data_IF_851852274872
#
_entry.id   IF_851852274872
#
_cell.length_a   1.000
_cell.length_b   1.000
_cell.length_c   1.000
_cell.angle_alpha   90.00
_cell.angle_beta   90.00
_cell.angle_gamma   90.00
#
_symmetry.space_group_name_H-M   'P 1'
#
loop_
_entity.id
_entity.type
_entity.pdbx_description
1 polymer ?
#
# COMPACT_ATOMS: atom_id res chain seq x y z
N UNK A 1 29.37 24.47 17.64
CA UNK A 1 29.58 23.10 17.44
C UNK A 1 28.15 22.46 16.54
N UNK A 2 28.29 22.11 15.70
CA UNK A 2 27.75 21.02 14.39
C UNK A 2 26.92 19.65 14.44
N UNK A 3 25.55 20.02 15.32
CA UNK A 3 25.20 18.87 15.13
C UNK A 3 25.13 17.46 13.95
N UNK A 4 25.38 16.84 14.70
CA UNK A 4 25.74 15.46 13.35
C UNK A 4 24.54 14.59 13.00
N UNK A 5 23.18 14.86 12.96
CA UNK A 5 22.23 13.75 12.72
C UNK A 5 23.06 12.11 11.73
N UNK A 6 22.71 12.04 12.87
CA UNK A 6 23.15 10.33 12.50
C UNK A 6 21.90 9.50 11.71
N UNK A 7 22.09 9.26 10.34
CA UNK A 7 21.52 8.96 9.61
C UNK A 7 20.69 7.78 9.98
N UNK A 8 19.92 7.31 11.05
CA UNK A 8 19.24 6.16 10.94
C UNK A 8 18.27 5.30 9.89
N UNK A 9 18.64 4.85 9.33
CA UNK A 9 17.88 3.88 8.34
C UNK A 9 16.35 3.82 8.94
N UNK A 10 15.00 4.09 9.25
CA UNK A 10 13.93 3.91 9.67
C UNK A 10 13.90 1.85 9.07
N UNK A 11 14.49 1.58 8.43
CA UNK A 11 14.32 0.45 7.94
C UNK A 11 15.10 -0.84 8.56
N UNK A 12 14.80 -1.71 9.57
CA UNK A 12 15.60 -3.17 9.63
C UNK A 12 15.92 -3.83 8.95
N UNK A 13 16.89 -4.40 9.07
CA UNK A 13 17.66 -5.26 8.00
C UNK A 13 17.81 -4.77 6.35
N UNK A 14 18.01 -3.09 6.48
CA UNK A 14 19.33 -2.99 5.09
C UNK A 14 20.18 -3.21 5.47
N UNK A 15 20.95 -4.23 4.26
CA UNK A 15 22.79 -4.35 4.29
C UNK A 15 23.34 -3.44 4.07
N UNK A 16 23.20 -1.80 4.17
CA UNK A 16 23.69 -0.72 4.35
C UNK A 16 23.26 0.25 4.67
N UNK A 17 23.06 0.57 5.81
CA UNK A 17 22.18 1.91 6.51
C UNK A 17 22.32 3.22 6.28
N UNK A 18 23.72 3.08 5.00
CA UNK A 18 24.45 4.20 4.11
C UNK A 18 23.71 4.50 3.07
N UNK A 19 23.04 3.32 2.65
CA UNK A 19 22.37 3.61 1.10
C UNK A 19 20.81 3.63 1.46
N UNK A 20 20.15 4.59 1.03
CA UNK A 20 18.79 4.95 0.69
C UNK A 20 18.37 3.74 -0.05
N UNK A 21 17.21 3.22 0.34
CA UNK A 21 16.81 2.37 -0.38
C UNK A 21 16.00 2.70 -1.38
N UNK A 22 15.86 2.15 -2.73
CA UNK A 22 15.80 2.53 -3.73
C UNK A 22 14.29 3.20 -3.18
N UNK A 23 13.50 4.41 -4.28
CA UNK A 23 12.18 4.50 -4.45
C UNK A 23 11.37 3.25 -5.21
N UNK A 24 11.96 2.41 -5.06
CA UNK A 24 11.26 1.00 -6.48
C UNK A 24 11.55 -0.06 -5.52
N UNK A 25 12.09 0.13 -4.07
CA UNK A 25 12.23 -1.16 -3.73
C UNK A 25 11.38 -1.81 -2.84
N UNK A 26 10.03 -0.61 -1.99
CA UNK A 26 9.37 -0.95 -1.08
C UNK A 26 8.03 -1.23 -1.85
N UNK A 27 7.84 -0.61 -3.35
CA UNK A 27 6.71 -0.93 -4.04
C UNK A 27 7.25 -2.47 -4.76
N UNK A 28 8.04 -2.56 -5.06
CA UNK A 28 8.67 -4.11 -5.66
C UNK A 28 8.33 -5.04 -4.85
N UNK A 29 8.21 -4.92 -3.70
CA UNK A 29 8.16 -6.00 -2.42
C UNK A 29 5.90 -5.91 -2.53
N UNK A 30 5.65 -4.67 -2.17
CA UNK A 30 4.08 -4.88 -2.16
C UNK A 30 3.81 -5.01 -3.26
N UNK A 31 3.74 -5.22 -4.63
CA UNK A 31 3.60 -5.60 -5.94
C UNK A 31 4.05 -7.33 -5.83
N UNK A 32 4.84 -7.73 -5.65
CA UNK A 32 5.18 -8.78 -5.31
C UNK A 32 4.11 -9.63 -4.25
N UNK A 33 3.99 -9.37 -3.23
CA UNK A 33 3.12 -9.86 -2.17
C UNK A 33 1.66 -9.64 -2.66
N UNK A 34 1.08 -8.75 -3.33
CA UNK A 34 0.16 -8.97 -4.37
C UNK A 34 0.02 -9.92 -5.24
N UNK A 35 1.15 -9.69 -6.26
CA UNK A 35 0.71 -11.03 -6.88
C UNK A 35 0.24 -12.28 -6.84
N UNK A 36 1.09 -12.44 -5.80
CA UNK A 36 1.30 -13.95 -5.18
C UNK A 36 0.14 -14.14 -4.12
N UNK A 37 -0.43 -13.31 -3.36
CA UNK A 37 -2.04 -13.43 -2.44
C UNK A 37 -3.11 -13.36 -3.55
N UNK A 38 -3.21 -13.27 -4.98
CA UNK A 38 -4.44 -13.00 -5.95
C UNK A 38 -4.44 -13.34 -7.30
N UNK A 39 -5.19 -14.01 -7.82
CA UNK A 39 -5.52 -14.29 -9.58
C UNK A 39 -5.83 -12.92 -10.25
N UNK A 40 -6.14 -11.82 -9.66
CA UNK A 40 -6.54 -10.84 -10.30
C UNK A 40 -6.37 -10.24 -10.46
N UNK A 41 -6.24 -9.30 -11.52
CA UNK A 41 -5.68 -8.70 -12.42
C UNK A 41 -5.74 -7.03 -11.95
N UNK A 42 -4.91 -6.33 -11.91
CA UNK A 42 -5.35 -5.17 -11.50
C UNK A 42 -5.19 -4.45 -10.07
N UNK A 43 -4.76 -5.03 -9.11
CA UNK A 43 -4.89 -4.96 -8.21
C UNK A 43 -3.72 -4.27 -7.70
N UNK A 44 -3.78 -3.06 -6.95
CA UNK A 44 -3.00 -1.81 -6.25
C UNK A 44 -2.90 -2.16 -4.82
N UNK A 45 -2.12 -1.40 -3.92
CA UNK A 45 -1.76 -0.99 -2.73
C UNK A 45 -3.49 0.03 -2.21
N UNK A 46 -3.23 0.53 -3.46
CA UNK A 46 -3.78 1.59 -3.33
C UNK A 46 -5.66 1.41 -3.15
N UNK A 47 -5.85 0.52 -4.20
CA UNK A 47 -7.09 0.12 -4.29
C UNK A 47 -7.74 -0.79 -3.30
N UNK A 48 -6.33 -1.95 -2.67
CA UNK A 48 -6.98 -2.76 -1.16
C UNK A 48 -7.10 -1.34 -0.23
N UNK A 49 -6.06 -0.53 0.14
CA UNK A 49 -6.75 0.42 1.18
C UNK A 49 -7.79 0.94 1.07
N UNK A 50 -8.11 1.60 0.26
CA UNK A 50 -9.64 2.15 -0.21
C UNK A 50 -10.82 1.38 0.06
N UNK A 51 -10.87 0.03 -0.51
CA UNK A 51 -11.37 -1.10 -0.33
C UNK A 51 -11.69 -1.14 0.91
N UNK A 52 -10.69 -1.17 1.88
CA UNK A 52 -11.36 -1.71 3.10
C UNK A 52 -11.36 -0.37 4.47
N UNK A 53 -10.81 0.72 3.23
CA UNK A 53 -11.25 2.20 4.13
C UNK A 53 -12.75 2.07 4.13
N UNK A 54 -13.54 1.44 2.92
CA UNK A 54 -14.94 1.89 2.63
C UNK A 54 -15.78 0.84 3.30
N UNK A 55 -15.28 -0.14 3.36
CA UNK A 55 -15.69 -1.22 4.14
C UNK A 55 -15.29 -1.42 5.78
N UNK A 56 -14.81 0.19 6.40
CA UNK A 56 -14.67 0.50 7.89
C UNK A 56 -15.44 1.90 7.46
N UNK A 57 -16.79 2.21 6.77
CA UNK A 57 -17.22 3.21 6.71
C UNK A 57 -17.21 4.68 6.89
N UNK A 58 -15.57 4.96 5.93
CA UNK A 58 -15.29 5.91 5.34
C UNK A 58 -15.53 6.70 4.28
N UNK A 59 -16.25 7.87 4.98
CA UNK A 59 -16.34 8.50 3.68
C UNK A 59 -16.06 8.50 2.19
N UNK A 60 -16.74 7.94 1.34
CA UNK A 60 -16.27 7.53 -0.40
C UNK A 60 -15.76 8.91 -0.80
N UNK A 61 -15.77 9.80 -0.55
CA UNK A 61 -15.13 11.26 -1.14
C UNK A 61 -14.06 11.31 -0.67
N UNK A 62 -13.87 11.18 0.81
CA UNK A 62 -12.51 11.04 1.52
C UNK A 62 -12.02 9.67 0.80
N UNK A 63 -11.91 8.66 0.74
CA UNK A 63 -11.82 7.59 -0.01
C UNK A 63 -11.14 7.90 -1.38
N UNK A 64 -11.81 8.85 -2.27
CA UNK A 64 -11.30 9.23 -3.14
C UNK A 64 -10.54 10.82 -3.81
N UNK A 65 -10.46 11.06 -2.46
CA UNK A 65 -9.93 12.29 -2.55
C UNK A 65 -8.14 11.62 -2.14
N UNK A 66 -8.33 11.04 -0.92
CA UNK A 66 -7.06 10.23 -0.35
C UNK A 66 -6.33 9.67 -1.83
N UNK A 67 -7.12 8.59 -2.30
CA UNK A 67 -6.59 7.85 -3.86
C UNK A 67 -6.48 8.44 -4.58
N UNK A 68 -6.72 9.61 -4.76
CA UNK A 68 -6.27 10.41 -5.57
C UNK A 68 -6.92 9.79 -6.96
N UNK A 69 -7.92 9.47 -6.99
CA UNK A 69 -8.92 9.08 -7.48
C UNK A 69 -9.47 10.36 -8.66
N UNK A 70 -10.06 10.04 -9.78
CA UNK A 70 -10.29 10.98 -10.87
C UNK A 70 -11.97 11.45 -10.62
N UNK A 71 -12.37 10.86 -9.95
CA UNK A 71 -13.70 10.90 -9.36
C UNK A 71 -14.14 9.66 -8.80
N UNK A 72 -15.82 9.60 -7.65
CA UNK A 72 -16.05 8.45 -7.08
C UNK A 72 -16.50 7.12 -8.02
N UNK A 73 -17.00 6.96 -9.53
CA UNK A 73 -17.06 6.57 -10.51
C UNK A 73 -15.96 5.62 -11.15
N UNK A 74 -14.66 6.21 -11.35
CA UNK A 74 -13.37 5.65 -11.60
C UNK A 74 -13.05 4.61 -10.12
N UNK A 75 -13.04 5.06 -9.07
CA UNK A 75 -13.29 4.23 -8.13
C UNK A 75 -13.75 3.07 -7.93
N UNK A 76 -15.43 3.24 -8.10
CA UNK A 76 -16.17 1.86 -8.01
C UNK A 76 -16.24 0.93 -8.78
N UNK A 77 -15.88 2.18 -9.98
CA UNK A 77 -16.21 0.70 -11.35
C UNK A 77 -14.65 0.06 -11.94
N UNK A 78 -13.56 0.23 -11.20
CA UNK A 78 -12.52 0.22 -11.79
C UNK A 78 -11.44 -0.81 -10.99
N UNK A 79 -11.96 0.10 -9.24
CA UNK A 79 -10.84 0.28 -8.36
C UNK A 79 -11.00 -0.55 -6.50
N UNK A 80 -12.80 -0.44 -6.79
CA UNK A 80 -13.36 -0.82 -5.75
C UNK A 80 -13.13 -2.68 -5.62
N UNK A 81 -12.61 -2.99 -4.30
CA UNK A 81 -12.29 -4.39 -4.09
C UNK A 81 -12.80 -5.00 -2.96
N UNK A 82 -14.00 -4.77 -2.29
CA UNK A 82 -14.08 -4.91 -1.34
C UNK A 82 -14.16 -6.37 -1.17
N UNK A 83 -14.75 -6.87 -2.18
CA UNK A 83 -14.73 -8.35 -2.36
C UNK A 83 -13.45 -9.25 -1.97
N UNK A 84 -12.04 -8.65 -2.19
CA UNK A 84 -10.90 -8.92 -2.02
C UNK A 84 -10.49 -8.46 -0.32
N UNK A 85 -10.98 -7.77 0.46
CA UNK A 85 -10.89 -6.74 1.68
C UNK A 85 -11.08 -8.11 2.72
N UNK A 86 -11.57 -9.13 2.25
CA UNK A 86 -11.12 -10.27 3.18
C UNK A 86 -10.16 -11.42 3.08
N UNK A 87 -9.63 -10.65 2.23
CA UNK A 87 -8.06 -11.21 2.00
C UNK A 87 -7.25 -10.32 3.33
N UNK A 88 -6.82 -11.53 4.30
CA UNK A 88 -6.40 -10.96 5.54
C UNK A 88 -4.60 -10.68 5.13
N UNK A 89 -4.32 -9.89 4.76
CA UNK A 89 -3.07 -9.61 4.53
C UNK A 89 -1.98 -9.37 5.46
N UNK A 90 -2.78 -9.36 6.80
CA UNK A 90 -2.23 -9.39 7.94
C UNK A 90 -1.53 -10.85 7.99
N UNK A 91 -2.33 -11.71 8.25
CA UNK A 91 -1.87 -13.40 7.96
C UNK A 91 -1.21 -13.60 6.84
N UNK A 92 -0.47 -13.08 5.93
CA UNK A 92 0.01 -13.30 4.63
C UNK A 92 1.69 -12.38 4.65
N UNK A 93 1.46 -11.26 5.36
CA UNK A 93 2.92 -10.47 5.93
C UNK A 93 3.02 -10.98 6.73
N UNK A 94 2.83 -11.54 7.89
CA UNK A 94 3.22 -11.92 9.40
C UNK A 94 3.30 -13.14 9.18
N UNK A 95 3.03 -14.14 8.58
CA UNK A 95 3.71 -15.83 8.32
C UNK A 95 5.01 -15.67 7.44
#
# INVERSE_FOLDING_TARGET
GQIRHTRSSPFVNSRCLQEPLTTSTIPTWLHSMIRISTEEQNVSTRSTASSLALRHDFPKEDIVTLGNWTNSSTFENHYRREHMSCFNFTQILLS
#
